data_IF_607086496619
#
_entry.id   IF_607086496619
#
_cell.length_a   1.000
_cell.length_b   1.000
_cell.length_c   1.000
_cell.angle_alpha   90.00
_cell.angle_beta   90.00
_cell.angle_gamma   90.00
#
_symmetry.space_group_name_H-M   'P 1'
#
loop_
_entity.id
_entity.type
_entity.pdbx_description
1 polymer ?
#
# COMPACT_ATOMS: atom_id res chain seq x y z
N UNK A 1 5.48 -20.60 16.42
CA UNK A 1 4.38 -20.70 16.11
C UNK A 1 3.80 -20.13 15.09
N UNK A 2 3.33 -20.72 13.97
CA UNK A 2 2.96 -20.07 12.78
C UNK A 2 1.42 -19.74 13.29
N UNK A 3 0.96 -18.58 12.60
CA UNK A 3 -0.33 -18.47 12.96
C UNK A 3 -0.99 -18.83 11.53
N UNK A 4 -1.80 -19.89 12.08
CA UNK A 4 -2.69 -20.93 11.24
C UNK A 4 -4.11 -20.67 11.38
N UNK A 5 -4.77 -19.41 11.75
CA UNK A 5 -5.96 -19.71 12.03
C UNK A 5 -6.74 -18.29 11.56
N UNK A 6 -7.96 -18.28 12.21
CA UNK A 6 -8.71 -17.07 12.03
C UNK A 6 -8.48 -15.24 12.82
N UNK A 7 -8.15 -14.27 12.02
CA UNK A 7 -7.86 -13.34 13.04
C UNK A 7 -8.04 -12.44 11.91
N UNK A 8 -7.71 -10.91 12.81
CA UNK A 8 -7.59 -9.74 11.94
C UNK A 8 -6.20 -9.47 10.60
N UNK A 9 -6.76 -9.71 9.38
CA UNK A 9 -5.32 -9.44 8.50
C UNK A 9 -4.40 -7.99 8.19
N UNK A 10 -5.58 -6.94 8.61
CA UNK A 10 -5.04 -5.76 8.82
C UNK A 10 -6.08 -4.76 9.12
N UNK A 11 -5.39 -3.65 9.79
CA UNK A 11 -6.05 -2.40 10.53
C UNK A 11 -5.97 -1.29 9.50
N UNK A 12 -6.54 -0.16 8.88
CA UNK A 12 -6.70 0.16 7.69
C UNK A 12 -6.95 1.92 8.53
N UNK A 13 -6.24 2.82 8.76
CA UNK A 13 -6.01 4.15 9.05
C UNK A 13 -6.08 5.03 8.21
N UNK A 14 -7.27 6.18 8.17
CA UNK A 14 -6.99 7.47 6.80
C UNK A 14 -6.25 8.06 7.10
N UNK A 15 -6.00 8.89 6.28
CA UNK A 15 -5.23 9.88 5.98
C UNK A 15 -5.42 11.09 5.02
N UNK A 16 -5.51 12.35 5.27
CA UNK A 16 -5.60 13.64 4.36
C UNK A 16 -4.30 13.28 3.46
N UNK A 17 -3.17 13.42 3.45
CA UNK A 17 -1.70 13.43 2.91
C UNK A 17 -1.11 12.63 3.17
N UNK A 18 -1.26 11.09 2.42
CA UNK A 18 0.11 9.89 2.84
C UNK A 18 1.19 9.89 2.18
N UNK A 19 1.61 11.03 1.43
CA UNK A 19 2.81 11.09 1.50
C UNK A 19 3.59 11.87 2.46
N UNK A 20 3.22 13.11 3.22
CA UNK A 20 3.60 12.93 4.33
C UNK A 20 3.77 12.36 5.17
N UNK A 21 2.38 11.60 5.54
CA UNK A 21 2.96 10.15 6.10
C UNK A 21 3.66 8.98 6.16
N UNK A 22 3.83 8.87 4.71
CA UNK A 22 5.33 8.09 4.46
C UNK A 22 6.81 8.54 4.84
N UNK A 23 6.58 9.49 4.52
CA UNK A 23 7.75 10.21 5.24
C UNK A 23 7.93 10.02 6.14
N UNK A 24 6.96 10.83 7.32
CA UNK A 24 7.26 10.59 8.79
C UNK A 24 7.00 8.95 9.50
N UNK A 25 7.21 8.13 8.54
CA UNK A 25 7.17 7.04 9.20
C UNK A 25 8.73 6.22 8.31
N UNK A 26 9.01 7.02 7.20
CA UNK A 26 10.88 6.90 6.87
C UNK A 26 11.62 7.77 8.25
N UNK A 27 10.93 8.46 8.31
CA UNK A 27 11.74 9.55 9.34
C UNK A 27 11.77 9.04 11.03
N UNK A 28 10.73 8.85 10.95
CA UNK A 28 10.95 7.36 12.91
C UNK A 28 11.39 5.96 12.34
N UNK A 29 11.53 5.16 11.15
CA UNK A 29 12.27 4.44 11.14
C UNK A 29 10.94 3.68 11.56
N UNK A 30 9.92 3.46 11.16
CA UNK A 30 9.00 2.57 10.85
C UNK A 30 9.31 1.78 9.55
N UNK A 31 9.21 0.51 9.54
CA UNK A 31 9.37 -0.48 8.29
C UNK A 31 8.47 -0.32 7.44
N UNK A 32 8.26 0.16 6.29
CA UNK A 32 7.04 -0.46 5.64
C UNK A 32 7.16 -1.54 4.27
N UNK A 33 6.20 -2.58 3.86
CA UNK A 33 6.47 -3.63 2.93
C UNK A 33 7.22 -3.07 1.38
N UNK A 34 7.91 -3.97 1.18
CA UNK A 34 8.39 -3.48 -0.31
C UNK A 34 7.35 -3.88 -1.56
N UNK A 35 7.13 -2.91 -2.61
CA UNK A 35 6.58 -3.10 -4.16
C UNK A 35 7.18 -3.70 -4.67
N UNK A 36 6.54 -4.47 -5.51
CA UNK A 36 7.90 -5.19 -6.72
C UNK A 36 7.78 -4.28 -7.73
N UNK A 37 8.73 -3.81 -8.33
CA UNK A 37 9.30 -2.77 -9.45
C UNK A 37 8.36 -2.88 -10.20
N UNK A 38 8.25 -4.10 -10.89
CA UNK A 38 6.64 -4.43 -12.39
C UNK A 38 6.05 -3.39 -11.53
N UNK A 39 5.59 -3.52 -10.44
CA UNK A 39 3.77 -2.87 -10.06
C UNK A 39 3.83 -1.54 -10.76
N UNK A 40 4.75 -0.57 -10.56
CA UNK A 40 4.77 0.56 -10.70
C UNK A 40 5.15 1.24 -12.90
N UNK A 41 5.60 -0.12 -13.14
CA UNK A 41 5.50 -0.08 -14.46
C UNK A 41 4.00 -0.16 -15.47
N UNK A 42 3.57 -1.42 -14.41
CA UNK A 42 2.18 -1.91 -14.87
C UNK A 42 0.70 -0.62 -14.48
N UNK A 43 1.35 -0.02 -13.64
CA UNK A 43 0.67 1.49 -13.55
C UNK A 43 0.61 2.44 -14.24
N UNK A 44 1.81 2.82 -14.68
CA UNK A 44 2.31 3.64 -16.09
C UNK A 44 1.41 2.79 -17.37
N UNK A 45 1.10 1.48 -17.41
CA UNK A 45 0.84 1.39 -18.65
C UNK A 45 -0.93 1.39 -18.58
N UNK A 46 -1.61 1.12 -17.11
CA UNK A 46 -2.91 1.22 -17.20
C UNK A 46 -3.38 2.88 -16.71
N UNK A 47 -2.54 3.44 -16.43
CA UNK A 47 -3.09 5.19 -15.85
C UNK A 47 -2.24 6.10 -16.24
N UNK A 48 -2.59 7.60 -16.62
CA UNK A 48 -2.22 8.31 -17.32
C UNK A 48 -1.83 9.30 -16.25
N UNK A 49 -0.65 8.60 -15.54
CA UNK A 49 -0.12 9.34 -14.18
C UNK A 49 1.08 10.21 -14.72
N UNK A 50 1.48 11.18 -14.77
CA UNK A 50 2.62 12.04 -14.25
C UNK A 50 3.50 11.47 -13.72
N UNK A 51 4.42 11.61 -14.61
CA UNK A 51 6.36 10.84 -14.12
C UNK A 51 6.87 11.25 -12.63
N UNK A 52 6.40 12.48 -11.94
CA UNK A 52 6.52 12.92 -10.46
C UNK A 52 6.01 12.13 -9.90
N UNK A 53 4.09 11.42 -10.11
CA UNK A 53 3.84 11.20 -9.16
C UNK A 53 3.99 9.61 -8.73
N UNK A 54 4.19 8.97 -10.17
CA UNK A 54 4.77 7.74 -9.97
C UNK A 54 6.26 7.34 -9.70
N UNK A 55 7.35 8.25 -9.43
CA UNK A 55 8.56 8.56 -8.79
C UNK A 55 8.26 8.39 -7.42
N UNK A 56 7.46 9.55 -7.15
CA UNK A 56 6.80 9.09 -5.41
C UNK A 56 5.97 8.07 -5.10
N UNK A 57 5.73 7.44 -5.98
CA UNK A 57 4.74 6.18 -5.73
C UNK A 57 5.57 4.95 -5.23
N UNK A 58 6.36 4.87 -6.39
CA UNK A 58 7.64 3.60 -6.08
C UNK A 58 8.55 3.96 -4.97
N UNK A 59 8.90 5.51 -4.71
CA UNK A 59 9.85 5.71 -3.69
C UNK A 59 9.47 5.40 -2.14
N UNK A 60 7.63 5.18 -2.17
CA UNK A 60 7.61 5.62 -0.91
C UNK A 60 6.88 3.67 -0.67
N UNK A 61 6.58 3.42 -1.62
CA UNK A 61 6.03 1.58 -1.90
C UNK A 61 4.69 2.02 -1.65
N UNK A 62 3.78 2.85 -2.16
CA UNK A 62 2.80 2.90 -2.45
C UNK A 62 1.73 2.46 -3.44
N UNK A 63 0.78 1.89 -2.98
CA UNK A 63 -0.03 1.21 -4.40
C UNK A 63 -1.27 2.42 -4.45
N UNK A 64 -1.71 2.49 -5.90
CA UNK A 64 -2.82 3.09 -6.58
C UNK A 64 -3.57 2.24 -6.92
N UNK A 65 -5.02 3.02 -7.31
CA UNK A 65 -5.91 2.80 -8.26
C UNK A 65 -6.57 3.65 -7.83
N UNK A 66 -7.83 3.89 -9.03
CA UNK A 66 -8.79 5.17 -9.72
C UNK A 66 -9.85 4.56 -10.08
N UNK A 67 -10.95 5.16 -9.79
CA UNK A 67 -12.05 4.89 -10.36
C UNK A 67 -13.03 6.39 -10.34
N UNK A 68 -14.01 6.26 -11.27
CA UNK A 68 -15.06 7.35 -12.12
C UNK A 68 -14.87 8.23 -11.37
N UNK A 69 -14.89 8.03 -9.48
CA UNK A 69 -14.58 9.30 -8.92
C UNK A 69 -13.73 9.78 -8.47
N UNK A 70 -12.87 8.97 -8.36
CA UNK A 70 -11.21 9.41 -7.96
C UNK A 70 -10.25 8.25 -7.70
N UNK A 71 -9.23 8.76 -6.63
CA UNK A 71 -8.32 7.76 -6.11
C UNK A 71 -8.27 7.20 -5.33
N UNK A 72 -7.23 6.35 -4.92
CA UNK A 72 -7.21 6.09 -4.07
C UNK A 72 -5.86 5.01 -3.60
N UNK A 73 -5.07 5.69 -2.85
CA UNK A 73 -3.99 5.34 -2.07
C UNK A 73 -3.95 4.79 -1.34
N UNK A 74 -2.93 3.51 -0.91
CA UNK A 74 -2.54 2.74 0.13
C UNK A 74 -1.07 2.38 0.49
N UNK A 75 -0.66 2.33 1.71
CA UNK A 75 0.93 1.79 1.96
C UNK A 75 0.73 1.29 3.28
N UNK A 76 1.85 0.09 3.06
CA UNK A 76 1.38 -0.89 4.14
C UNK A 76 2.89 -0.80 5.18
N UNK A 77 2.67 -1.23 6.14
CA UNK A 77 3.52 -1.32 6.93
C UNK A 77 3.99 -2.88 7.16
N UNK A 78 4.98 -3.43 7.50
CA UNK A 78 5.66 -4.46 7.87
C UNK A 78 4.47 -5.40 8.76
N UNK A 79 5.11 -6.68 8.73
CA UNK A 79 4.20 -7.67 9.50
C UNK A 79 4.08 -7.18 10.99
N UNK A 80 3.26 -6.52 11.75
CA UNK A 80 3.30 -6.21 13.37
C UNK A 80 3.11 -7.99 13.88
N UNK A 81 3.88 -8.18 14.70
CA UNK A 81 4.77 -9.36 15.70
C UNK A 81 3.80 -10.82 14.10
N UNK A 82 4.51 -10.49 13.03
CA UNK A 82 4.20 -11.89 12.43
C UNK A 82 2.56 -12.14 12.00
N UNK A 83 1.77 -11.24 12.24
CA UNK A 83 0.14 -11.61 12.52
C UNK A 83 -1.02 -10.81 11.49
N UNK A 84 -0.49 -9.16 11.65
CA UNK A 84 -1.35 -8.27 10.81
C UNK A 84 -0.60 -7.24 10.45
N UNK A 85 -0.74 -6.24 9.33
CA UNK A 85 -0.24 -4.93 9.29
C UNK A 85 -1.05 -3.90 9.69
N UNK A 86 -0.75 -3.06 10.00
CA UNK A 86 -1.59 -1.36 9.64
C UNK A 86 -1.02 -0.68 7.84
N UNK A 87 -2.30 -0.20 7.57
CA UNK A 87 -2.46 -0.03 6.18
C UNK A 87 -2.60 1.81 6.46
N UNK A 88 -2.32 2.18 5.59
CA UNK A 88 -2.73 3.80 5.68
C UNK A 88 -3.30 4.39 4.56
N UNK A 89 -4.23 4.82 4.27
CA UNK A 89 -5.13 5.09 3.14
C UNK A 89 -5.43 6.39 2.77
N UNK A 90 -5.42 7.00 2.00
CA UNK A 90 -6.62 8.11 1.46
C UNK A 90 -7.22 8.19 0.05
N UNK A 91 -8.24 8.71 0.40
CA UNK A 91 -9.52 8.32 -0.44
C UNK A 91 -9.76 9.97 -0.65
N UNK A 92 -9.45 9.98 -2.44
CA UNK A 92 -10.19 11.19 -2.98
C UNK A 92 -11.16 10.85 -4.19
N UNK A 93 -12.31 10.98 -3.19
CA UNK A 93 -13.62 10.54 -4.25
C UNK A 93 -13.63 9.47 -4.39
N UNK A 94 -12.92 8.10 -4.30
CA UNK A 94 -13.26 6.83 -4.88
C UNK A 94 -14.11 6.17 -3.91
N UNK A 95 -14.71 5.42 -4.84
CA UNK A 95 -15.64 4.41 -3.64
C UNK A 95 -15.68 3.02 -3.78
N UNK A 96 -14.64 2.50 -4.84
CA UNK A 96 -14.37 1.20 -4.18
C UNK A 96 -13.87 0.61 -3.44
N UNK A 97 -13.69 -0.89 -3.39
CA UNK A 97 -12.74 -1.57 -2.20
C UNK A 97 -11.50 -1.71 -2.37
N UNK A 98 -10.85 -1.13 -3.29
CA UNK A 98 -9.26 -1.54 -3.70
C UNK A 98 -9.20 -2.92 -4.09
N UNK A 99 -9.99 -3.95 -4.79
CA UNK A 99 -9.84 -5.30 -5.51
C UNK A 99 -8.66 -5.19 -6.06
N UNK A 100 -8.19 -4.44 -7.50
CA UNK A 100 -7.46 -4.13 -7.94
C UNK A 100 -5.80 -4.12 -7.17
N UNK A 101 -5.74 -3.68 -6.03
CA UNK A 101 -4.47 -3.71 -4.82
C UNK A 101 -4.19 -5.07 -4.02
N UNK A 102 -5.49 -5.72 -4.15
CA UNK A 102 -5.61 -6.86 -2.99
C UNK A 102 -4.81 -7.42 -3.53
N UNK A 103 -4.42 -8.38 -4.50
CA UNK A 103 -3.69 -9.25 -5.34
C UNK A 103 -2.32 -8.64 -4.84
N UNK A 104 -2.21 -7.14 -4.86
CA UNK A 104 -1.07 -6.66 -4.74
C UNK A 104 -0.18 -6.85 -3.35
N UNK A 105 -1.21 -6.44 -2.53
CA UNK A 105 -1.24 -6.29 -0.45
C UNK A 105 -0.48 -8.13 -0.26
N UNK A 106 -1.91 -9.15 -0.77
CA UNK A 106 -1.50 -10.28 -0.53
C UNK A 106 -0.13 -10.81 -1.10
N UNK A 107 0.43 -10.47 -2.59
CA UNK A 107 1.83 -10.61 -2.81
C UNK A 107 2.88 -10.21 -1.52
N UNK A 108 2.84 -9.08 -0.99
CA UNK A 108 3.47 -7.94 -0.15
C UNK A 108 3.14 -8.55 1.19
N UNK A 109 2.83 -9.40 1.45
CA UNK A 109 2.39 -9.90 2.80
C UNK A 109 2.89 -11.23 2.83
N UNK A 110 2.71 -12.05 2.08
CA UNK A 110 3.93 -13.55 1.55
C UNK A 110 5.00 -13.60 1.75
N UNK A 111 5.60 -12.50 0.92
CA UNK A 111 6.63 -12.42 0.87
C UNK A 111 7.36 -12.25 1.87
N UNK A 112 6.87 -11.03 3.02
CA UNK A 112 7.05 -10.78 4.39
C UNK A 112 7.10 -11.80 5.56
N UNK A 113 6.12 -12.78 5.58
CA UNK A 113 6.10 -14.41 6.00
C UNK A 113 7.05 -15.03 5.85
N UNK A 114 7.44 -15.09 4.34
CA UNK A 114 8.83 -15.86 4.53
C UNK A 114 10.14 -15.52 4.61
N UNK A 115 10.35 -14.15 4.99
CA UNK A 115 11.69 -13.86 5.13
C UNK A 115 11.66 -14.36 7.11
#
# INVERSE_FOLDING_TARGET
>A
DRYAGTGVNHIALQTTDIFAMAERLRSQGTPTMQVTENYHDDLAARFSLSDDLLARLRDYGILYDEDENGVFLQLFTRMFAGRFCFEIVQRQGYQGFGVPNAQMRMTMQARELMR
#
